data_IF_200629577480
#
_entry.id   IF_200629577480
#
_cell.length_a   1.000
_cell.length_b   1.000
_cell.length_c   1.000
_cell.angle_alpha   90.00
_cell.angle_beta   90.00
_cell.angle_gamma   90.00
#
_symmetry.space_group_name_H-M   'P 1'
#
loop_
_entity.id
_entity.type
_entity.pdbx_description
1 polymer ?
#
# COMPACT_ATOMS: atom_id res chain seq x y z
N UNK A 1 38.10 10.71 81.55
CA UNK A 1 39.12 9.66 80.34
C UNK A 1 40.23 10.44 79.70
N UNK A 2 41.61 10.63 80.65
CA UNK A 2 42.58 11.67 80.76
C UNK A 2 43.78 10.44 80.71
N UNK A 3 43.91 9.47 80.38
CA UNK A 3 44.69 8.85 81.19
C UNK A 3 45.09 7.77 79.18
N UNK A 4 44.91 8.08 78.43
CA UNK A 4 45.25 7.58 77.27
C UNK A 4 45.82 7.90 75.76
N UNK A 5 46.19 9.13 75.93
CA UNK A 5 47.03 10.09 75.59
C UNK A 5 48.01 10.71 75.71
N UNK A 6 49.36 9.05 75.91
CA UNK A 6 50.45 9.57 76.14
C UNK A 6 51.28 8.17 76.15
N UNK A 7 50.80 7.52 74.70
CA UNK A 7 51.51 6.32 74.33
C UNK A 7 51.73 6.56 73.20
N UNK A 8 51.47 7.57 72.65
CA UNK A 8 52.11 7.89 71.01
C UNK A 8 52.19 8.72 70.89
N UNK A 9 53.28 9.54 71.52
CA UNK A 9 54.77 10.78 71.24
C UNK A 9 55.53 10.32 70.63
N UNK A 10 55.14 9.97 69.28
CA UNK A 10 56.38 9.95 68.58
C UNK A 10 57.62 10.92 68.76
N UNK A 11 58.74 10.46 69.10
CA UNK A 11 59.72 11.37 70.06
C UNK A 11 60.79 11.90 68.53
N UNK A 12 60.31 11.28 67.73
CA UNK A 12 61.26 11.86 66.11
C UNK A 12 60.26 13.29 65.77
N UNK A 13 58.63 13.28 65.39
CA UNK A 13 58.58 14.32 65.03
C UNK A 13 58.66 15.20 66.22
N UNK A 14 58.90 15.08 67.55
CA UNK A 14 59.21 16.24 68.70
C UNK A 14 60.42 16.45 68.77
N UNK A 15 61.41 15.68 68.41
CA UNK A 15 63.06 16.05 68.28
C UNK A 15 63.03 17.01 66.96
N UNK A 16 62.28 17.05 65.91
CA UNK A 16 62.44 17.62 64.74
C UNK A 16 61.68 18.87 65.12
N UNK A 17 60.87 18.80 66.24
CA UNK A 17 59.97 20.03 65.96
C UNK A 17 61.24 21.25 66.89
N UNK A 18 61.89 20.34 67.85
CA UNK A 18 62.83 21.04 68.64
C UNK A 18 64.03 21.52 68.03
N UNK A 19 64.35 20.62 66.72
CA UNK A 19 65.74 20.41 66.46
C UNK A 19 65.59 21.70 64.91
N UNK A 20 64.79 21.75 64.20
CA UNK A 20 64.38 22.24 63.21
C UNK A 20 63.13 23.21 63.06
N UNK A 21 61.85 23.08 63.83
CA UNK A 21 60.50 23.75 63.95
C UNK A 21 59.62 22.61 62.98
N UNK A 22 59.95 21.61 63.39
CA UNK A 22 59.09 20.75 62.68
C UNK A 22 59.09 20.78 61.00
N UNK A 23 59.82 21.15 60.06
CA UNK A 23 60.09 21.36 58.68
C UNK A 23 61.19 20.74 58.35
N UNK A 24 61.69 19.53 57.67
CA UNK A 24 62.55 18.67 57.18
C UNK A 24 63.36 19.50 55.96
N UNK A 25 61.68 19.73 54.98
CA UNK A 25 62.55 20.15 53.80
C UNK A 25 61.39 21.52 53.42
N UNK A 26 62.14 22.67 53.69
CA UNK A 26 61.76 23.89 52.99
C UNK A 26 60.55 23.92 51.54
N UNK A 27 59.44 23.20 51.75
CA UNK A 27 58.76 23.37 50.52
C UNK A 27 58.28 25.00 49.98
N UNK A 28 58.56 25.06 48.84
CA UNK A 28 58.39 26.70 47.82
C UNK A 28 56.93 26.97 48.52
N UNK A 29 56.22 26.08 49.08
CA UNK A 29 54.50 26.52 49.42
C UNK A 29 54.77 26.94 51.06
N UNK A 30 56.16 27.22 51.92
CA UNK A 30 56.09 27.41 53.43
C UNK A 30 57.46 29.36 52.82
N UNK A 31 57.65 29.37 51.79
CA UNK A 31 58.31 30.66 51.54
C UNK A 31 57.30 31.79 51.58
N UNK A 32 55.80 31.77 51.09
CA UNK A 32 54.90 32.24 51.12
C UNK A 32 54.67 32.55 52.74
N UNK A 33 54.76 31.50 53.68
CA UNK A 33 54.35 32.02 55.35
C UNK A 33 55.35 32.33 56.15
N UNK A 34 56.95 32.61 54.88
CA UNK A 34 57.97 33.25 56.06
C UNK A 34 57.82 34.64 56.51
N UNK A 35 57.57 35.15 57.72
CA UNK A 35 57.55 36.67 57.69
C UNK A 35 58.93 37.09 58.85
N UNK A 36 59.83 37.90 58.49
CA UNK A 36 60.86 38.62 58.65
C UNK A 36 60.17 39.18 59.70
N UNK A 37 60.48 39.12 61.28
CA UNK A 37 60.27 40.35 61.84
C UNK A 37 61.14 40.96 62.60
N UNK A 38 60.38 42.20 62.45
CA UNK A 38 60.53 43.90 62.59
C UNK A 38 61.47 43.71 63.61
N UNK A 39 62.88 44.44 63.04
CA UNK A 39 63.76 45.28 64.84
C UNK A 39 63.14 45.25 66.08
N UNK A 40 63.24 44.74 67.03
CA UNK A 40 63.01 45.96 68.33
C UNK A 40 62.99 47.12 68.64
N UNK A 41 63.93 48.35 67.96
CA UNK A 41 63.96 49.08 67.63
C UNK A 41 63.40 50.16 66.86
N UNK A 42 62.43 49.91 65.82
CA UNK A 42 61.56 50.28 64.99
C UNK A 42 60.16 51.21 66.03
N UNK A 43 60.02 50.93 66.81
CA UNK A 43 59.22 51.42 68.20
C UNK A 43 59.94 52.63 68.56
N UNK A 44 61.02 53.14 68.32
CA UNK A 44 62.01 54.29 68.79
C UNK A 44 61.86 54.85 67.46
N UNK A 45 61.96 56.48 68.29
CA UNK A 45 62.19 57.76 66.73
C UNK A 45 63.63 57.39 66.26
N UNK A 46 63.40 57.40 64.77
CA UNK A 46 64.48 57.52 63.91
C UNK A 46 65.98 58.64 64.47
N UNK A 47 65.74 59.28 64.75
CA UNK A 47 66.79 60.31 65.45
C UNK A 47 67.60 59.65 66.49
N UNK A 48 67.33 58.86 67.34
CA UNK A 48 68.10 58.18 68.23
C UNK A 48 68.72 56.64 67.71
N UNK A 49 68.32 56.45 66.66
CA UNK A 49 69.70 55.47 66.29
C UNK A 49 70.93 55.22 65.64
N UNK A 50 71.79 54.89 66.69
CA UNK A 50 72.65 54.69 66.04
C UNK A 50 73.74 53.93 65.25
N UNK A 51 74.57 54.21 64.91
CA UNK A 51 75.32 53.94 63.37
C UNK A 51 75.22 52.38 63.18
N UNK A 52 74.98 51.49 64.39
CA UNK A 52 74.69 49.88 64.22
C UNK A 52 73.31 49.53 63.82
N UNK A 53 72.23 50.18 64.31
CA UNK A 53 71.05 50.12 64.59
C UNK A 53 70.69 50.40 63.29
N UNK A 54 71.24 51.57 62.27
CA UNK A 54 71.19 52.32 60.97
C UNK A 54 71.11 51.09 59.82
N UNK A 55 72.58 50.35 60.42
CA UNK A 55 73.04 49.27 59.35
C UNK A 55 72.34 48.08 59.82
N UNK A 56 71.43 47.58 61.02
CA UNK A 56 70.59 46.33 61.26
C UNK A 56 69.38 46.63 60.28
N UNK A 57 68.96 47.80 60.16
CA UNK A 57 68.01 48.25 59.45
C UNK A 57 67.87 48.04 58.11
N UNK A 58 69.04 48.62 57.22
CA UNK A 58 69.36 48.19 55.79
C UNK A 58 69.67 46.58 55.88
N UNK A 59 69.94 45.79 56.49
CA UNK A 59 70.27 44.71 56.12
C UNK A 59 68.80 43.97 56.42
N UNK A 60 67.88 44.25 57.68
CA UNK A 60 66.46 44.12 57.56
C UNK A 60 65.65 43.99 56.02
N UNK A 61 65.66 45.45 55.31
CA UNK A 61 64.94 45.74 54.64
C UNK A 61 65.11 45.00 53.38
N UNK A 62 66.92 45.15 53.27
CA UNK A 62 67.46 44.12 52.22
C UNK A 62 66.74 42.67 52.56
N UNK A 63 66.69 41.91 53.50
CA UNK A 63 65.87 40.77 53.64
C UNK A 63 64.45 40.65 53.13
N UNK A 64 63.91 41.69 53.86
CA UNK A 64 62.23 42.01 53.45
C UNK A 64 62.27 41.78 52.07
N UNK A 65 62.99 42.72 51.08
CA UNK A 65 62.69 43.00 49.44
C UNK A 65 63.37 41.77 48.95
N UNK A 66 64.23 41.01 49.53
CA UNK A 66 64.51 39.71 49.05
C UNK A 66 63.37 38.42 49.51
N UNK A 67 63.44 38.45 50.23
CA UNK A 67 61.95 37.24 50.77
C UNK A 67 60.94 37.77 50.00
N UNK A 68 60.41 38.79 49.61
CA UNK A 68 59.30 39.46 49.21
C UNK A 68 59.16 39.30 47.59
N UNK A 69 60.62 39.44 47.18
CA UNK A 69 60.97 39.09 45.74
C UNK A 69 60.70 37.00 45.38
N UNK A 70 61.53 36.60 46.17
CA UNK A 70 60.79 35.31 46.26
C UNK A 70 59.57 34.50 46.38
N UNK A 71 58.56 35.73 47.22
CA UNK A 71 57.07 35.68 47.56
C UNK A 71 56.45 35.60 45.86
N UNK A 72 57.37 36.80 45.11
CA UNK A 72 56.57 37.36 44.11
C UNK A 72 57.07 35.80 42.82
N UNK A 73 58.02 35.75 42.90
CA UNK A 73 58.42 34.98 42.17
C UNK A 73 57.63 33.57 41.55
N UNK A 74 57.51 32.75 43.33
CA UNK A 74 56.59 31.67 43.31
C UNK A 74 55.28 31.76 43.31
N UNK A 75 54.31 33.08 43.39
CA UNK A 75 53.15 33.38 43.16
C UNK A 75 53.19 33.73 41.69
N UNK A 76 54.05 34.14 40.97
CA UNK A 76 54.31 34.19 39.27
C UNK A 76 54.42 33.21 38.54
N UNK A 77 55.24 31.44 39.59
CA UNK A 77 55.37 30.68 39.26
C UNK A 77 53.96 29.56 39.38
N UNK A 78 53.39 29.94 40.31
CA UNK A 78 51.89 28.85 40.43
C UNK A 78 50.89 30.11 39.48
N UNK A 79 50.69 30.82 39.09
CA UNK A 79 49.79 31.37 38.12
C UNK A 79 50.27 31.30 36.81
N UNK A 80 51.52 30.95 36.38
CA UNK A 80 52.09 30.52 34.89
C UNK A 80 51.24 28.75 35.06
N UNK A 81 51.63 27.82 35.81
CA UNK A 81 51.16 26.49 36.18
C UNK A 81 49.81 26.46 36.14
N UNK A 82 49.17 27.43 36.73
CA UNK A 82 47.50 27.49 36.76
C UNK A 82 46.63 28.13 35.18
N UNK A 83 47.40 28.55 34.70
CA UNK A 83 47.05 29.10 33.53
C UNK A 83 47.46 28.11 32.37
N UNK A 84 48.82 27.53 32.31
CA UNK A 84 48.84 26.12 31.66
C UNK A 84 48.04 25.16 31.80
N UNK A 85 47.52 24.64 33.21
CA UNK A 85 46.69 24.12 32.96
C UNK A 85 45.30 23.82 32.69
N UNK A 86 44.70 25.16 33.14
CA UNK A 86 43.75 25.99 32.18
C UNK A 86 43.38 25.73 30.96
N UNK A 87 44.39 26.35 30.42
CA UNK A 87 44.57 26.10 28.97
C UNK A 87 44.20 24.65 28.30
N UNK A 88 45.19 23.72 29.33
CA UNK A 88 45.16 22.41 28.67
C UNK A 88 44.15 22.01 28.49
N UNK A 89 42.91 22.36 29.89
CA UNK A 89 41.89 21.60 30.32
C UNK A 89 41.19 22.53 29.13
N UNK A 90 40.70 23.24 28.53
CA UNK A 90 40.09 23.71 27.79
C UNK A 90 40.35 23.34 26.19
N UNK A 91 41.83 23.20 25.89
CA UNK A 91 41.84 22.08 24.78
C UNK A 91 41.67 20.87 24.71
N UNK A 92 41.95 20.06 25.52
CA UNK A 92 40.95 18.69 26.14
C UNK A 92 39.69 18.51 25.97
N UNK A 93 38.78 19.59 26.14
CA UNK A 93 37.19 19.46 26.55
C UNK A 93 37.17 19.99 24.87
N UNK A 94 37.73 20.95 24.22
CA UNK A 94 37.17 21.50 22.66
C UNK A 94 37.52 20.05 21.80
N UNK A 95 38.76 19.27 22.23
CA UNK A 95 39.09 17.85 21.57
C UNK A 95 38.20 17.17 21.82
N UNK A 96 37.41 16.61 23.13
CA UNK A 96 36.41 15.83 23.26
C UNK A 96 35.14 16.93 22.25
N UNK A 97 34.42 17.72 22.91
CA UNK A 97 32.96 17.69 21.85
C UNK A 97 33.37 17.86 20.73
N UNK A 98 34.40 18.06 19.96
CA UNK A 98 34.88 17.95 18.25
C UNK A 98 34.65 16.74 17.90
N UNK A 99 35.42 15.59 19.00
CA UNK A 99 35.11 14.01 18.49
C UNK A 99 33.68 13.38 19.00
N UNK A 100 32.94 14.03 19.94
CA UNK A 100 31.31 13.49 20.29
C UNK A 100 30.98 14.13 19.34
N UNK A 101 30.88 15.50 18.47
CA UNK A 101 30.06 16.38 17.61
C UNK A 101 30.29 14.76 16.35
N UNK A 102 31.90 14.69 15.73
CA UNK A 102 31.80 14.07 14.58
C UNK A 102 31.44 12.34 14.58
N UNK A 103 31.48 11.97 15.69
CA UNK A 103 30.78 10.54 16.48
C UNK A 103 29.17 11.12 16.19
N UNK A 104 28.41 11.81 16.59
CA UNK A 104 26.72 12.28 16.58
C UNK A 104 26.66 12.36 15.09
N UNK A 105 27.15 13.37 14.31
CA UNK A 105 26.64 13.14 13.04
C UNK A 105 27.38 11.86 12.34
N UNK A 106 28.43 11.17 12.71
CA UNK A 106 28.18 9.48 11.82
C UNK A 106 26.81 8.66 12.31
N UNK A 107 26.96 8.83 13.59
CA UNK A 107 26.05 7.86 14.14
C UNK A 107 24.16 8.12 13.23
N UNK A 108 24.03 9.99 13.49
CA UNK A 108 22.83 9.85 12.45
C UNK A 108 23.21 9.68 11.13
N UNK A 109 24.39 9.69 10.58
CA UNK A 109 23.89 9.33 8.91
C UNK A 109 24.19 7.74 9.00
N UNK A 110 24.48 6.51 9.86
CA UNK A 110 24.51 5.64 9.51
C UNK A 110 23.05 5.14 9.79
N UNK A 111 22.61 6.21 10.77
CA UNK A 111 21.27 5.19 11.21
C UNK A 111 20.15 5.73 10.27
N UNK A 112 20.39 6.76 9.80
CA UNK A 112 19.56 7.55 8.59
C UNK A 112 20.03 6.27 7.18
N UNK A 113 20.45 5.97 7.23
CA UNK A 113 20.54 4.56 5.81
C UNK A 113 20.21 3.34 6.35
N UNK A 114 20.25 2.84 7.75
CA UNK A 114 19.75 2.01 7.74
C UNK A 114 18.26 1.87 7.87
N UNK A 115 17.73 3.04 8.14
CA UNK A 115 16.44 3.38 8.16
C UNK A 115 16.09 3.40 6.49
N UNK A 116 16.67 3.56 5.82
CA UNK A 116 16.23 3.99 4.25
C UNK A 116 15.97 2.31 3.83
N UNK A 117 17.34 1.40 4.39
CA UNK A 117 17.17 0.18 3.79
C UNK A 117 16.32 -0.42 4.70
N UNK A 118 16.30 -0.39 5.73
CA UNK A 118 14.23 -1.08 6.49
C UNK A 118 13.36 -0.37 5.68
N UNK A 119 13.34 0.87 5.30
CA UNK A 119 12.02 0.81 4.69
C UNK A 119 11.98 0.38 2.90
N UNK A 120 13.10 0.25 2.57
CA UNK A 120 13.28 -0.68 1.38
C UNK A 120 12.73 -1.91 1.43
N UNK A 121 13.39 -2.52 2.13
CA UNK A 121 12.85 -4.01 2.50
C UNK A 121 11.41 -4.49 2.93
N UNK A 122 11.10 -3.16 3.30
CA UNK A 122 9.21 -3.42 3.99
C UNK A 122 8.78 -3.19 2.57
N UNK A 123 8.87 -2.25 1.73
CA UNK A 123 8.41 -2.06 0.43
C UNK A 123 8.58 -3.23 -0.58
N UNK A 124 9.49 -3.64 -0.50
CA UNK A 124 10.10 -5.14 -1.45
C UNK A 124 8.96 -6.19 -1.01
N UNK A 125 8.94 -6.69 0.64
CA UNK A 125 8.86 -7.50 1.51
C UNK A 125 6.94 -6.96 0.73
N UNK A 126 6.31 -5.62 0.77
CA UNK A 126 4.67 -5.53 0.29
C UNK A 126 4.44 -6.06 -0.81
N UNK A 127 5.42 -5.38 -1.87
CA UNK A 127 5.51 -5.83 -3.76
C UNK A 127 5.66 -7.57 -3.79
N UNK A 128 6.14 -8.29 -3.02
CA UNK A 128 6.67 -9.76 -3.17
C UNK A 128 5.15 -10.35 -2.56
N UNK A 129 4.21 -9.69 -1.44
CA UNK A 129 3.26 -10.58 -0.97
C UNK A 129 1.68 -9.99 -1.90
N UNK A 130 2.11 -8.91 -2.60
CA UNK A 130 0.87 -8.23 -3.65
C UNK A 130 1.17 -9.29 -4.80
N UNK A 131 2.20 -9.48 -5.24
CA UNK A 131 2.43 -10.31 -6.21
C UNK A 131 1.84 -11.81 -6.16
N UNK A 132 2.27 -12.28 -5.15
CA UNK A 132 1.87 -13.27 -4.39
C UNK A 132 0.76 -13.85 -4.42
N UNK A 133 -0.31 -12.50 -3.82
CA UNK A 133 -1.43 -12.69 -3.78
C UNK A 133 -2.03 -12.80 -5.29
N UNK A 134 -1.79 -11.77 -6.56
CA UNK A 134 -2.03 -11.68 -7.18
C UNK A 134 -1.99 -13.12 -8.34
N UNK A 135 -1.03 -13.83 -7.90
CA UNK A 135 -0.53 -14.89 -8.78
C UNK A 135 -1.62 -16.30 -8.04
N UNK A 136 -1.83 -15.93 -6.63
CA UNK A 136 -2.84 -17.38 -6.39
C UNK A 136 -3.87 -16.86 -6.65
N UNK A 137 -4.68 -15.61 -7.08
CA UNK A 137 -5.96 -15.34 -7.86
C UNK A 137 -5.99 -15.70 -9.08
N UNK A 138 -4.88 -15.67 -10.04
CA UNK A 138 -4.92 -15.93 -11.38
C UNK A 138 -4.99 -17.26 -11.67
N UNK A 139 -4.39 -18.04 -10.77
CA UNK A 139 -4.15 -19.63 -10.60
C UNK A 139 -5.95 -19.63 -10.28
N UNK A 140 -6.38 -19.63 -9.63
CA UNK A 140 -7.92 -19.96 -9.29
C UNK A 140 -8.45 -19.41 -10.28
N UNK A 141 -8.44 -18.14 -10.85
CA UNK A 141 -9.52 -17.77 -12.71
C UNK A 141 -8.80 -19.16 -13.47
N UNK A 142 -8.01 -19.35 -13.18
CA UNK A 142 -7.25 -20.01 -14.51
C UNK A 142 -8.02 -21.65 -14.34
N UNK A 143 -7.53 -22.29 -12.84
CA UNK A 143 -8.62 -23.26 -12.46
C UNK A 143 -10.23 -23.56 -12.85
N UNK A 144 -10.44 -22.61 -12.39
CA UNK A 144 -11.89 -22.16 -12.27
C UNK A 144 -12.68 -22.48 -13.87
N UNK A 145 -11.59 -21.73 -14.86
CA UNK A 145 -12.19 -21.65 -16.35
C UNK A 145 -11.71 -22.74 -16.60
N UNK A 146 -10.56 -23.88 -16.51
CA UNK A 146 -10.81 -25.32 -16.87
C UNK A 146 -11.47 -26.11 -16.56
N UNK A 147 -11.97 -26.09 -15.24
CA UNK A 147 -13.06 -26.39 -15.13
C UNK A 147 -14.38 -26.28 -15.28
N UNK A 148 -15.01 -25.03 -15.46
CA UNK A 148 -16.50 -24.80 -16.55
C UNK A 148 -16.18 -25.14 -17.87
N UNK A 149 -14.99 -25.06 -18.65
CA UNK A 149 -14.85 -25.74 -19.94
C UNK A 149 -15.08 -27.12 -19.90
N UNK A 150 -14.52 -27.95 -18.67
CA UNK A 150 -14.86 -29.42 -18.76
C UNK A 150 -16.41 -29.61 -18.71
N UNK A 151 -17.09 -28.90 -17.63
CA UNK A 151 -18.44 -29.20 -17.46
C UNK A 151 -19.03 -28.57 -18.93
N UNK A 152 -18.75 -27.67 -19.68
CA UNK A 152 -19.57 -27.68 -20.76
C UNK A 152 -19.54 -28.59 -22.09
N UNK A 153 -18.09 -29.16 -21.90
CA UNK A 153 -18.13 -30.07 -22.72
C UNK A 153 -18.96 -31.22 -22.52
N UNK A 154 -18.74 -31.54 -20.76
CA UNK A 154 -19.49 -32.68 -20.65
C UNK A 154 -21.28 -32.82 -20.69
N UNK A 155 -21.84 -31.39 -20.82
CA UNK A 155 -22.92 -30.70 -21.04
C UNK A 155 -23.67 -31.35 -22.20
N UNK A 156 -22.36 -31.11 -23.37
CA UNK A 156 -23.00 -31.58 -24.54
C UNK A 156 -23.14 -33.10 -25.47
N UNK A 157 -22.48 -33.62 -24.27
CA UNK A 157 -22.60 -35.12 -24.42
C UNK A 157 -23.86 -35.79 -23.75
N UNK A 158 -25.22 -35.80 -24.60
CA UNK A 158 -25.97 -36.84 -24.55
C UNK A 158 -26.70 -37.32 -25.50
N UNK A 159 -25.99 -38.31 -26.21
CA UNK A 159 -26.35 -39.14 -26.90
C UNK A 159 -27.66 -39.10 -27.84
N UNK A 160 -27.10 -38.42 -29.05
CA UNK A 160 -28.10 -37.62 -29.85
C UNK A 160 -28.19 -38.50 -31.49
N UNK A 161 -27.38 -39.34 -31.71
CA UNK A 161 -27.26 -39.96 -33.30
C UNK A 161 -28.20 -40.89 -33.19
N UNK A 162 -29.24 -41.58 -32.46
CA UNK A 162 -30.08 -42.46 -32.71
C UNK A 162 -31.12 -42.11 -32.60
N UNK A 163 -31.56 -40.69 -32.43
CA UNK A 163 -32.74 -40.27 -32.41
C UNK A 163 -33.54 -39.09 -33.33
N UNK A 164 -32.31 -38.39 -34.19
CA UNK A 164 -32.26 -38.04 -35.01
C UNK A 164 -32.83 -38.21 -36.27
N UNK A 165 -32.02 -39.56 -36.68
CA UNK A 165 -32.29 -40.45 -37.70
C UNK A 165 -33.84 -40.85 -37.89
N UNK A 166 -34.34 -41.51 -36.59
CA UNK A 166 -35.72 -41.99 -36.14
C UNK A 166 -37.06 -40.87 -36.80
N UNK A 167 -36.46 -39.50 -36.23
CA UNK A 167 -37.50 -38.14 -36.53
C UNK A 167 -37.75 -38.17 -37.51
N UNK A 168 -36.35 -37.97 -38.62
CA UNK A 168 -36.37 -37.76 -39.79
C UNK A 168 -37.05 -38.60 -40.87
N UNK A 169 -36.99 -39.91 -40.36
CA UNK A 169 -37.63 -41.31 -41.12
C UNK A 169 -38.97 -41.32 -41.28
N UNK A 170 -39.78 -41.00 -40.02
CA UNK A 170 -40.83 -40.42 -39.47
C UNK A 170 -41.87 -39.72 -40.03
N UNK A 171 -41.06 -38.76 -39.81
CA UNK A 171 -41.34 -37.42 -40.53
C UNK A 171 -41.78 -37.46 -42.10
N UNK A 172 -40.03 -37.91 -42.89
CA UNK A 172 -40.61 -38.34 -43.91
C UNK A 172 -41.81 -39.72 -44.32
N UNK A 173 -41.88 -40.37 -44.13
CA UNK A 173 -42.74 -41.14 -44.05
C UNK A 173 -44.03 -40.87 -43.62
N UNK A 174 -44.54 -39.87 -42.85
CA UNK A 174 -45.64 -39.63 -43.28
C UNK A 174 -45.68 -38.06 -43.94
N UNK A 175 -44.46 -37.57 -44.62
CA UNK A 175 -45.69 -36.61 -45.71
C UNK A 175 -45.07 -37.63 -46.89
N UNK A 176 -45.30 -38.64 -46.98
CA UNK A 176 -45.08 -39.57 -48.12
C UNK A 176 -46.78 -40.11 -47.98
N UNK A 177 -47.13 -40.44 -46.45
CA UNK A 177 -48.29 -40.80 -46.52
C UNK A 177 -49.32 -40.05 -46.72
N UNK A 178 -49.82 -38.93 -46.53
CA UNK A 178 -50.12 -37.90 -46.84
C UNK A 178 -50.08 -37.42 -48.36
N UNK A 179 -48.82 -37.24 -49.34
CA UNK A 179 -49.36 -37.25 -50.85
C UNK A 179 -49.88 -38.38 -51.75
N UNK A 180 -49.46 -39.89 -50.84
CA UNK A 180 -50.12 -40.45 -51.46
C UNK A 180 -51.70 -41.03 -51.18
N UNK A 181 -52.14 -40.09 -50.41
CA UNK A 181 -53.64 -40.38 -50.46
C UNK A 181 -54.38 -39.55 -51.30
N UNK A 182 -53.45 -38.71 -52.29
CA UNK A 182 -54.18 -38.28 -54.01
C UNK A 182 -53.91 -39.37 -54.83
N UNK A 183 -53.53 -40.34 -54.07
CA UNK A 183 -53.55 -41.54 -55.56
C UNK A 183 -53.74 -42.98 -54.26
N UNK A 184 -55.25 -43.44 -54.98
CA UNK A 184 -55.75 -44.76 -54.35
C UNK A 184 -55.12 -45.77 -54.22
N UNK A 185 -55.03 -46.27 -52.58
CA UNK A 185 -54.63 -47.11 -51.78
C UNK A 185 -53.16 -48.12 -52.00
N UNK A 186 -53.19 -48.69 -50.68
CA UNK A 186 -53.06 -49.32 -49.32
C UNK A 186 -52.08 -49.04 -48.31
N UNK A 187 -53.16 -49.08 -46.88
CA UNK A 187 -52.34 -48.49 -45.91
C UNK A 187 -51.00 -49.65 -45.25
N UNK A 188 -50.15 -48.82 -45.53
CA UNK A 188 -48.89 -50.11 -44.02
C UNK A 188 -49.14 -48.89 -43.18
N UNK A 189 -48.88 -50.13 -41.97
CA UNK A 189 -48.96 -49.94 -40.81
C UNK A 189 -47.63 -49.45 -40.36
N UNK A 190 -47.73 -48.04 -39.42
CA UNK A 190 -46.25 -47.59 -38.89
C UNK A 190 -46.27 -48.23 -37.66
N UNK A 191 -45.58 -49.18 -37.50
CA UNK A 191 -44.85 -49.25 -36.00
C UNK A 191 -44.32 -48.12 -35.04
N UNK A 192 -45.19 -47.96 -34.03
CA UNK A 192 -44.55 -46.94 -33.28
C UNK A 192 -43.84 -47.07 -32.16
N UNK A 193 -42.52 -47.18 -32.23
CA UNK A 193 -41.09 -47.37 -31.42
C UNK A 193 -41.00 -46.99 -30.20
N UNK A 194 -41.73 -47.55 -28.75
CA UNK A 194 -41.60 -47.16 -27.36
C UNK A 194 -40.49 -46.48 -26.68
N UNK A 195 -39.49 -45.82 -27.56
CA UNK A 195 -37.85 -45.71 -27.01
C UNK A 195 -37.71 -43.89 -26.79
N UNK A 196 -39.10 -42.95 -26.39
CA UNK A 196 -38.86 -41.75 -26.18
C UNK A 196 -38.54 -41.21 -24.64
N UNK A 197 -37.67 -40.96 -23.60
CA UNK A 197 -37.46 -40.92 -22.44
C UNK A 197 -38.05 -39.73 -22.29
N UNK A 198 -39.20 -38.38 -23.18
CA UNK A 198 -39.39 -37.02 -22.72
C UNK A 198 -40.79 -37.58 -23.04
N UNK A 199 -41.75 -38.86 -23.42
CA UNK A 199 -42.84 -38.76 -23.32
C UNK A 199 -43.80 -39.52 -22.15
N UNK A 200 -44.53 -38.60 -21.62
CA UNK A 200 -45.12 -39.01 -20.53
C UNK A 200 -46.78 -39.82 -20.79
N UNK A 201 -47.14 -40.31 -22.02
CA UNK A 201 -48.31 -41.05 -22.58
C UNK A 201 -47.68 -42.04 -23.27
N UNK A 202 -48.37 -43.09 -22.74
CA UNK A 202 -47.89 -44.70 -23.26
C UNK A 202 -48.43 -44.97 -24.73
N UNK A 203 -48.20 -45.65 -25.90
CA UNK A 203 -48.37 -45.52 -27.03
C UNK A 203 -50.21 -46.53 -27.29
N UNK A 204 -50.13 -47.18 -25.48
CA UNK A 204 -51.28 -47.97 -25.36
C UNK A 204 -52.28 -47.03 -25.29
N UNK A 205 -52.44 -45.98 -24.56
CA UNK A 205 -53.24 -44.67 -24.14
C UNK A 205 -53.88 -44.18 -26.12
N UNK A 206 -53.05 -44.09 -27.15
CA UNK A 206 -53.06 -43.66 -28.33
C UNK A 206 -54.04 -44.62 -29.26
N UNK A 207 -53.76 -45.61 -28.84
CA UNK A 207 -54.31 -46.54 -29.53
C UNK A 207 -55.72 -46.98 -28.94
N UNK A 208 -55.82 -46.63 -27.69
CA UNK A 208 -57.43 -47.16 -27.13
C UNK A 208 -58.18 -45.81 -26.94
N UNK A 209 -57.78 -44.31 -27.39
CA UNK A 209 -58.49 -43.44 -27.46
C UNK A 209 -59.20 -43.00 -28.79
N UNK A 210 -57.93 -43.78 -29.83
CA UNK A 210 -58.29 -43.75 -31.25
C UNK A 210 -59.23 -45.02 -31.55
N UNK A 211 -59.08 -45.77 -31.22
CA UNK A 211 -60.52 -46.97 -30.75
C UNK A 211 -61.74 -46.68 -30.85
N UNK A 212 -61.38 -46.25 -29.74
CA UNK A 212 -63.11 -44.87 -28.82
C UNK A 212 -63.75 -44.49 -30.10
N UNK A 213 -62.98 -43.48 -30.71
CA UNK A 213 -62.75 -42.58 -31.63
C UNK A 213 -63.93 -43.53 -32.68
N UNK A 214 -63.01 -44.44 -33.28
CA UNK A 214 -63.00 -45.14 -34.67
C UNK A 214 -64.88 -45.32 -34.05
N UNK A 215 -65.00 -45.99 -33.36
CA UNK A 215 -66.25 -46.57 -32.99
C UNK A 215 -67.38 -45.49 -32.91
N UNK A 216 -67.50 -44.39 -32.28
CA UNK A 216 -67.91 -43.33 -32.63
C UNK A 216 -68.60 -42.99 -34.33
N UNK A 217 -67.33 -42.99 -34.98
CA UNK A 217 -67.42 -42.91 -36.30
C UNK A 217 -67.99 -43.84 -37.31
N UNK A 218 -68.38 -45.06 -36.43
CA UNK A 218 -68.79 -46.42 -37.31
C UNK A 218 -70.52 -46.11 -37.20
N UNK A 219 -70.64 -44.82 -36.10
CA UNK A 219 -72.76 -45.06 -35.97
C UNK A 219 -72.79 -43.81 -36.96
N UNK A 220 -71.52 -42.59 -37.36
CA UNK A 220 -72.12 -42.00 -37.65
C UNK A 220 -71.75 -41.93 -39.59
N UNK A 221 -71.20 -42.96 -39.62
CA UNK A 221 -70.61 -43.21 -41.19
C UNK A 221 -71.82 -44.47 -42.05
N UNK A 222 -73.01 -44.60 -40.96
CA UNK A 222 -74.18 -45.52 -40.89
C UNK A 222 -74.55 -44.81 -42.54
N UNK A 223 -75.10 -46.15 -43.34
CA UNK A 223 -76.16 -45.68 -44.52
C UNK A 223 -77.29 -44.89 -43.99
N UNK A 224 -77.54 -44.56 -42.39
CA UNK A 224 -79.13 -43.88 -42.50
C UNK A 224 -79.02 -42.82 -42.55
N UNK A 225 -77.65 -42.14 -42.68
CA UNK A 225 -77.53 -40.70 -42.07
C UNK A 225 -76.91 -40.44 -43.91
N UNK A 226 -77.24 -41.17 -45.20
CA UNK A 226 -76.41 -40.46 -46.06
C UNK A 226 -77.48 -39.85 -46.94
N UNK A 227 -77.84 -38.49 -47.22
CA UNK A 227 -78.79 -37.89 -48.02
C UNK A 227 -79.05 -38.18 -49.33
N UNK A 228 -80.38 -38.37 -49.35
CA UNK A 228 -81.14 -38.84 -50.39
C UNK A 228 -80.86 -38.29 -51.70
N UNK A 229 -80.70 -38.68 -52.69
CA UNK A 229 -79.70 -38.13 -54.05
C UNK A 229 -78.40 -38.42 -54.43
N UNK A 230 -77.46 -38.85 -53.35
CA UNK A 230 -76.19 -38.91 -53.35
C UNK A 230 -76.08 -40.56 -53.62
N UNK A 231 -75.05 -40.86 -54.46
CA UNK A 231 -74.51 -42.14 -54.85
C UNK A 231 -73.56 -42.80 -53.75
N UNK A 232 -74.26 -43.84 -53.94
CA UNK A 232 -73.71 -44.88 -52.49
C UNK A 232 -71.64 -44.48 -52.51
N UNK A 233 -71.04 -44.83 -53.83
CA UNK A 233 -69.63 -44.76 -54.31
C UNK A 233 -69.18 -43.56 -53.29
N UNK A 234 -70.10 -42.84 -53.51
CA UNK A 234 -69.69 -41.10 -53.47
C UNK A 234 -69.99 -40.32 -51.81
N UNK A 235 -70.81 -41.72 -51.14
CA UNK A 235 -71.13 -41.23 -49.96
C UNK A 235 -69.68 -42.71 -49.31
N UNK A 236 -69.07 -43.34 -49.51
CA UNK A 236 -68.29 -44.19 -49.19
C UNK A 236 -66.30 -43.61 -49.18
N UNK A 237 -66.60 -42.93 -50.23
CA UNK A 237 -65.35 -42.08 -50.32
C UNK A 237 -65.41 -40.98 -48.91
N UNK A 238 -66.58 -40.48 -48.94
CA UNK A 238 -66.95 -39.32 -47.92
C UNK A 238 -66.42 -39.84 -46.38
N UNK A 239 -66.99 -40.93 -46.44
CA UNK A 239 -67.11 -41.62 -44.85
C UNK A 239 -65.30 -41.62 -44.79
N UNK A 240 -64.59 -42.21 -45.85
CA UNK A 240 -63.37 -42.81 -46.03
C UNK A 240 -62.54 -41.61 -45.71
N UNK A 241 -62.68 -40.19 -46.33
CA UNK A 241 -61.81 -39.29 -46.21
C UNK A 241 -61.95 -38.67 -44.75
N UNK A 242 -63.22 -38.43 -44.08
CA UNK A 242 -63.52 -38.36 -42.59
C UNK A 242 -62.93 -39.03 -41.78
N UNK A 243 -62.88 -40.48 -42.00
CA UNK A 243 -62.21 -40.79 -40.99
C UNK A 243 -60.46 -40.57 -40.85
N UNK A 244 -60.31 -40.50 -42.31
CA UNK A 244 -58.71 -40.26 -42.42
C UNK A 244 -58.50 -38.24 -41.92
N UNK A 245 -59.45 -38.15 -42.07
CA UNK A 245 -58.75 -36.62 -41.61
C UNK A 245 -59.26 -36.77 -40.04
N UNK A 246 -59.95 -37.60 -39.42
CA UNK A 246 -60.27 -37.61 -37.87
C UNK A 246 -58.62 -38.30 -37.26
N UNK A 247 -58.42 -39.29 -37.79
CA UNK A 247 -57.19 -40.29 -37.44
C UNK A 247 -55.76 -39.25 -37.46
N UNK A 248 -55.73 -37.81 -38.77
CA UNK A 248 -54.93 -37.49 -38.62
C UNK A 248 -54.58 -36.10 -37.86
N UNK A 249 -56.07 -35.98 -37.24
CA UNK A 249 -56.12 -34.87 -36.63
C UNK A 249 -55.72 -34.81 -35.09
N UNK A 250 -56.32 -36.52 -34.61
CA UNK A 250 -56.25 -37.05 -33.41
C UNK A 250 -54.53 -37.66 -32.96
N UNK A 251 -53.78 -37.74 -34.32
CA UNK A 251 -52.55 -37.93 -34.28
C UNK A 251 -51.84 -37.06 -33.94
N UNK A 252 -51.83 -35.18 -34.34
CA UNK A 252 -51.35 -33.99 -34.26
C UNK A 252 -51.96 -33.78 -32.90
N UNK A 253 -53.00 -34.19 -32.54
CA UNK A 253 -53.14 -33.34 -31.02
C UNK A 253 -52.23 -34.12 -30.19
N UNK A 254 -52.04 -35.68 -30.28
CA UNK A 254 -51.19 -36.77 -29.25
C UNK A 254 -49.72 -35.99 -29.08
N UNK A 255 -49.00 -35.56 -30.95
CA UNK A 255 -48.04 -35.07 -30.81
C UNK A 255 -47.59 -34.31 -30.15
N UNK A 256 -48.34 -33.41 -29.80
CA UNK A 256 -48.20 -31.81 -29.89
C UNK A 256 -47.88 -31.50 -28.22
N UNK A 257 -48.14 -32.10 -27.13
CA UNK A 257 -48.13 -32.01 -26.22
C UNK A 257 -46.16 -32.93 -25.86
N UNK A 258 -46.21 -33.79 -26.05
CA UNK A 258 -44.32 -34.25 -26.04
C UNK A 258 -42.90 -33.61 -27.52
N UNK A 259 -44.14 -32.89 -28.38
CA UNK A 259 -43.00 -31.88 -29.02
C UNK A 259 -43.00 -30.36 -28.34
N UNK A 260 -44.06 -29.88 -27.57
CA UNK A 260 -43.75 -28.67 -26.79
C UNK A 260 -43.00 -29.38 -25.42
N UNK A 261 -42.75 -30.39 -24.80
CA UNK A 261 -42.02 -31.14 -23.94
C UNK A 261 -40.30 -31.22 -24.36
N UNK A 262 -40.43 -31.39 -25.70
CA UNK A 262 -39.30 -31.09 -26.26
C UNK A 262 -38.39 -29.88 -26.48
N UNK A 263 -39.08 -28.88 -26.72
CA UNK A 263 -39.33 -27.22 -26.96
C UNK A 263 -38.87 -26.77 -25.86
N UNK A 264 -39.47 -27.04 -24.78
CA UNK A 264 -39.10 -26.43 -23.33
C UNK A 264 -37.90 -27.13 -22.72
N UNK A 265 -37.54 -28.47 -23.12
CA UNK A 265 -36.64 -29.20 -22.81
C UNK A 265 -35.38 -28.92 -23.63
N UNK A 266 -34.95 -28.21 -24.70
CA UNK A 266 -34.02 -27.44 -25.68
C UNK A 266 -33.97 -26.04 -25.20
N UNK A 267 -35.06 -25.04 -24.87
CA UNK A 267 -34.63 -23.86 -24.54
C UNK A 267 -34.08 -23.95 -23.07
N UNK A 268 -34.43 -24.53 -22.24
CA UNK A 268 -33.83 -24.66 -20.69
C UNK A 268 -32.48 -24.89 -21.28
N UNK A 269 -31.69 -26.12 -22.12
CA UNK A 269 -30.51 -26.62 -22.56
C UNK A 269 -30.32 -24.88 -23.46
N UNK A 270 -30.55 -24.18 -24.02
CA UNK A 270 -29.99 -23.17 -24.53
C UNK A 270 -29.46 -21.52 -23.72
N UNK A 271 -30.33 -21.67 -22.50
CA UNK A 271 -30.74 -20.91 -21.88
C UNK A 271 -29.26 -21.09 -20.92
N UNK A 272 -29.17 -22.06 -20.12
CA UNK A 272 -27.97 -22.65 -19.70
C UNK A 272 -26.58 -22.64 -20.49
N UNK A 273 -26.48 -22.99 -21.81
CA UNK A 273 -25.56 -22.66 -22.04
C UNK A 273 -25.03 -21.28 -22.83
N UNK A 274 -25.92 -20.31 -22.72
CA UNK A 274 -25.90 -18.70 -22.76
C UNK A 274 -25.50 -18.34 -21.03
N UNK A 275 -25.93 -19.08 -20.58
CA UNK A 275 -25.55 -18.44 -18.62
C UNK A 275 -24.02 -18.99 -18.71
N UNK A 276 -23.74 -20.42 -19.26
CA UNK A 276 -22.50 -20.94 -18.89
C UNK A 276 -21.51 -20.12 -20.28
N UNK A 277 -21.64 -19.28 -21.31
CA UNK A 277 -21.01 -18.53 -22.09
C UNK A 277 -20.87 -17.32 -21.56
N UNK A 278 -21.55 -16.86 -21.06
CA UNK A 278 -21.53 -15.23 -20.13
C UNK A 278 -20.89 -15.43 -18.40
N UNK A 279 -20.83 -16.38 -17.97
CA UNK A 279 -20.11 -16.65 -16.87
C UNK A 279 -18.41 -17.25 -17.07
N UNK A 280 -18.39 -17.85 -18.19
CA UNK A 280 -16.78 -17.73 -18.73
C UNK A 280 -16.06 -16.68 -19.58
N UNK A 281 -17.09 -15.60 -19.97
CA UNK A 281 -16.85 -14.77 -20.75
C UNK A 281 -16.40 -13.26 -19.69
N UNK A 282 -17.10 -13.34 -18.02
CA UNK A 282 -16.44 -12.68 -17.65
C UNK A 282 -15.48 -12.82 -16.63
N UNK A 283 -15.72 -14.34 -16.12
CA UNK A 283 -13.93 -15.16 -15.83
C UNK A 283 -12.35 -14.57 -16.74
N UNK A 284 -13.05 -14.78 -18.08
CA UNK A 284 -12.07 -14.08 -19.38
C UNK A 284 -11.63 -12.57 -19.09
N UNK A 285 -12.63 -12.10 -18.98
CA UNK A 285 -12.41 -10.32 -18.39
C UNK A 285 -11.38 -10.34 -17.03
N UNK A 286 -12.09 -10.69 -16.22
CA UNK A 286 -11.39 -10.60 -14.99
C UNK A 286 -9.74 -11.08 -14.80
N UNK A 287 -9.52 -12.46 -15.90
CA UNK A 287 -8.12 -12.80 -15.95
C UNK A 287 -7.46 -11.30 -16.94
N UNK A 288 -8.01 -11.03 -17.47
CA UNK A 288 -7.29 -10.18 -18.46
C UNK A 288 -6.72 -8.72 -18.05
N UNK A 289 -7.92 -8.35 -16.81
CA UNK A 289 -7.72 -7.30 -15.99
C UNK A 289 -6.74 -7.47 -14.53
N UNK A 290 -6.60 -8.63 -14.16
CA UNK A 290 -5.43 -8.90 -13.28
C UNK A 290 -4.13 -8.88 -14.15
N UNK A 291 -4.06 -9.34 -15.18
CA UNK A 291 -2.75 -9.44 -16.07
C UNK A 291 -2.36 -8.15 -16.10
N UNK A 292 -3.64 -6.88 -16.43
CA UNK A 292 -2.70 -5.68 -16.85
C UNK A 292 -2.57 -5.26 -14.79
N UNK A 293 -3.54 -5.32 -14.33
CA UNK A 293 -2.66 -4.84 -13.19
C UNK A 293 -0.89 -4.85 -12.59
N UNK A 294 -1.19 -6.51 -12.70
CA UNK A 294 0.39 -7.07 -12.62
C UNK A 294 1.49 -6.75 -13.37
N UNK A 295 0.86 -6.63 -14.71
CA UNK A 295 1.89 -5.62 -15.58
C UNK A 295 2.01 -4.25 -15.04
N UNK A 296 1.05 -3.68 -14.31
CA UNK A 296 1.47 -1.97 -13.82
C UNK A 296 2.25 -2.20 -12.70
N UNK A 297 2.28 -3.08 -11.70
CA UNK A 297 2.63 -3.13 -10.69
C UNK A 297 4.02 -3.48 -10.61
N UNK A 298 4.37 -4.45 -11.56
CA UNK A 298 5.71 -4.57 -12.28
C UNK A 298 6.58 -3.14 -12.85
N UNK A 299 5.91 -2.62 -12.89
CA UNK A 299 6.50 -1.08 -13.88
C UNK A 299 6.72 0.02 -13.25
N UNK A 300 5.85 -0.15 -11.92
CA UNK A 300 5.38 0.79 -11.04
C UNK A 300 6.32 0.84 -9.70
N UNK A 301 7.55 0.89 -10.13
CA UNK A 301 8.23 0.47 -8.86
C UNK A 301 8.43 1.62 -8.07
N UNK A 302 8.22 2.04 -6.62
CA UNK A 302 8.50 2.53 -6.08
C UNK A 302 10.03 3.25 -5.47
N UNK A 303 10.90 4.72 -5.57
CA UNK A 303 11.84 5.33 -5.79
C UNK A 303 11.99 5.95 -4.75
N UNK A 304 12.59 5.30 -3.59
CA UNK A 304 12.81 6.74 -2.38
C UNK A 304 14.09 7.55 -2.90
N UNK A 305 13.24 9.40 -2.86
CA UNK A 305 13.91 10.19 -2.59
C UNK A 305 15.00 10.75 -1.77
N UNK A 306 16.21 11.38 -1.66
CA UNK A 306 16.77 11.91 -0.58
C UNK A 306 16.73 13.51 -0.74
N UNK A 307 16.00 14.14 -0.21
CA UNK A 307 15.59 16.18 -0.26
C UNK A 307 15.78 16.20 0.89
N UNK A 308 16.53 17.70 1.11
CA UNK A 308 16.83 18.25 1.86
C UNK A 308 16.05 19.40 2.33
N UNK A 309 16.09 19.29 3.78
CA UNK A 309 15.09 20.59 4.06
C UNK A 309 14.97 21.66 3.72
N UNK A 310 13.38 22.12 3.17
CA UNK A 310 13.68 23.65 2.05
C UNK A 310 13.65 23.35 0.83
N UNK A 311 13.51 21.77 0.20
CA UNK A 311 13.35 21.29 -0.93
C UNK A 311 11.88 20.55 -1.25
N UNK A 312 11.39 20.56 0.05
CA UNK A 312 9.62 19.92 0.18
C UNK A 312 8.87 20.99 0.88
N UNK A 313 7.72 21.38 0.17
CA UNK A 313 6.87 22.31 0.55
C UNK A 313 5.54 21.79 0.84
N UNK A 314 5.85 21.42 1.79
CA UNK A 314 4.42 20.76 2.72
C UNK A 314 4.43 21.14 4.12
N UNK A 315 3.10 20.80 4.55
CA UNK A 315 2.87 21.58 5.80
C UNK A 315 3.74 20.42 6.94
N UNK A 316 4.22 20.90 7.79
CA UNK A 316 4.60 20.12 8.57
C UNK A 316 3.82 19.22 9.69
N UNK A 317 3.34 18.49 9.41
CA UNK A 317 2.65 17.71 10.45
C UNK A 317 3.81 17.08 11.34
N UNK A 318 3.12 16.17 12.74
CA UNK A 318 4.52 15.89 13.65
C UNK A 318 5.08 14.81 12.68
N UNK A 319 4.00 13.93 11.71
CA UNK A 319 3.81 12.87 10.77
C UNK A 319 3.44 13.27 9.55
N UNK A 320 4.80 13.90 8.77
CA UNK A 320 4.22 14.60 7.06
C UNK A 320 3.83 13.32 6.40
N UNK A 321 2.67 13.80 6.25
CA UNK A 321 1.91 12.96 4.71
C UNK A 321 2.30 13.60 3.48
N UNK A 322 2.87 12.09 2.66
CA UNK A 322 2.86 12.55 1.27
C UNK A 322 2.28 11.83 0.07
N UNK A 323 0.89 11.72 0.78
CA UNK A 323 0.09 11.06 -0.25
C UNK A 323 -0.16 11.90 -1.37
N UNK A 324 -0.20 13.37 -1.23
CA UNK A 324 -0.99 14.47 -2.55
C UNK A 324 0.83 14.95 -3.05
N UNK A 325 2.26 14.83 -2.27
CA UNK A 325 3.40 15.14 -2.94
C UNK A 325 3.29 15.18 -4.03
N UNK A 326 3.85 15.89 -5.00
CA UNK A 326 4.23 16.12 -6.26
C UNK A 326 5.70 16.47 -6.68
N UNK A 327 6.38 15.27 -7.20
CA UNK A 327 7.40 16.02 -7.75
C UNK A 327 8.03 16.99 -9.06
N UNK A 328 8.10 17.82 -8.98
CA UNK A 328 8.43 19.25 -9.80
C UNK A 328 9.71 19.42 -10.12
N UNK A 329 10.02 19.29 -11.60
CA UNK A 329 11.25 19.73 -12.38
C UNK A 329 11.90 21.50 -11.49
N UNK A 330 12.95 21.89 -11.17
CA UNK A 330 13.37 22.63 -10.28
C UNK A 330 13.15 23.95 -11.47
N UNK A 331 13.49 23.55 -12.73
CA UNK A 331 13.39 24.76 -13.70
C UNK A 331 12.19 25.37 -14.14
N UNK A 332 10.97 24.79 -13.91
CA UNK A 332 9.85 24.87 -13.97
C UNK A 332 9.48 25.95 -13.03
N UNK A 333 10.08 25.85 -11.90
CA UNK A 333 9.80 26.51 -10.50
C UNK A 333 10.64 27.79 -10.16
N UNK A 334 12.15 27.85 -10.97
CA UNK A 334 12.59 28.99 -11.53
C UNK A 334 12.19 29.95 -12.74
N UNK A 335 11.42 29.10 -13.90
CA UNK A 335 10.79 30.11 -14.70
C UNK A 335 9.90 30.83 -14.65
N UNK A 336 9.21 30.60 -13.63
CA UNK A 336 7.55 30.93 -13.27
C UNK A 336 8.57 31.93 -12.19
N UNK A 337 9.21 31.80 -11.30
CA UNK A 337 9.84 33.00 -10.61
C UNK A 337 10.74 34.05 -11.16
N UNK A 338 11.09 33.30 -12.32
CA UNK A 338 11.51 34.75 -13.03
C UNK A 338 10.33 35.64 -13.89
N UNK A 339 9.08 34.87 -14.27
CA UNK A 339 8.39 35.65 -15.10
C UNK A 339 7.58 36.49 -13.46
N UNK A 340 7.07 36.23 -12.40
CA UNK A 340 6.66 36.49 -11.48
C UNK A 340 7.64 38.12 -10.90
N UNK A 341 9.14 37.78 -11.16
CA UNK A 341 10.26 38.84 -10.79
C UNK A 341 9.77 39.86 -11.41
N UNK A 342 9.34 39.61 -13.00
CA UNK A 342 9.57 40.85 -14.35
C UNK A 342 7.91 41.04 -14.39
N UNK A 343 7.19 40.61 -13.45
CA UNK A 343 5.99 40.77 -13.64
C UNK A 343 5.67 41.90 -12.61
N UNK A 344 6.49 41.41 -11.30
CA UNK A 344 6.68 42.42 -10.01
C UNK A 344 7.30 43.59 -10.37
N UNK A 345 8.57 43.99 -11.44
CA UNK A 345 9.06 44.68 -11.48
C UNK A 345 8.23 46.32 -12.69
N UNK A 346 7.42 44.95 -13.54
CA UNK A 346 6.47 46.27 -14.46
C UNK A 346 5.50 46.99 -13.83
N UNK A 347 4.90 46.27 -12.47
CA UNK A 347 3.86 46.23 -11.79
C UNK A 347 4.52 48.05 -11.17
N UNK A 348 5.75 47.65 -10.51
CA UNK A 348 6.45 48.40 -9.95
C UNK A 348 6.67 49.78 -10.42
N UNK A 349 7.05 49.76 -11.62
CA UNK A 349 7.28 51.04 -12.80
C UNK A 349 6.38 51.07 -12.67
N UNK A 350 4.81 50.73 -13.20
CA UNK A 350 3.52 51.04 -13.56
C UNK A 350 2.98 51.90 -12.04
N UNK A 351 3.30 51.27 -10.96
CA UNK A 351 2.80 52.06 -10.02
C UNK A 351 3.69 53.52 -9.44
N UNK A 352 4.67 53.73 -10.08
CA UNK A 352 6.06 54.77 -9.54
C UNK A 352 5.74 55.75 -10.57
N UNK A 353 5.26 55.12 -11.92
CA UNK A 353 4.67 55.59 -13.38
C UNK A 353 3.39 56.79 -12.64
N UNK A 354 2.06 56.57 -12.32
CA UNK A 354 0.98 56.58 -11.88
C UNK A 354 1.28 57.55 -10.90
N UNK A 355 2.16 57.64 -9.81
CA UNK A 355 2.36 57.97 -8.88
C UNK A 355 3.07 59.76 -9.32
N UNK A 356 3.88 59.64 -10.40
CA UNK A 356 4.76 60.68 -10.67
C UNK A 356 3.91 61.70 -12.26
N UNK A 357 2.70 60.92 -12.25
CA UNK A 357 1.54 61.44 -13.10
C UNK A 357 -0.01 61.53 -12.45
N UNK A 358 -0.09 61.90 -10.90
CA UNK A 358 -0.86 62.47 -10.73
C UNK A 358 -0.87 63.91 -10.07
N UNK A 359 -1.67 64.77 -11.55
CA UNK A 359 -1.84 66.60 -10.73
C UNK A 359 -2.93 66.01 -10.51
N UNK A 360 -3.48 66.78 -9.11
CA UNK A 360 -4.51 66.58 -8.54
C UNK A 360 -4.98 65.16 -7.96
N UNK A 361 -4.73 64.65 -6.24
CA UNK A 361 -5.67 64.70 -5.44
C UNK A 361 -6.82 63.25 -5.50
N UNK A 362 -6.23 62.55 -6.24
CA UNK A 362 -7.38 61.29 -6.61
C UNK A 362 -6.05 60.27 -6.45
N UNK A 363 -6.46 59.43 -5.21
CA UNK A 363 -5.93 58.40 -4.61
C UNK A 363 -6.66 56.57 -5.23
N UNK A 364 -6.61 56.76 -6.86
CA UNK A 364 -6.97 55.41 -7.06
C UNK A 364 -6.45 54.23 -6.35
N UNK A 365 -7.05 53.45 -5.99
CA UNK A 365 -7.44 52.10 -5.11
C UNK A 365 -7.40 50.95 -6.19
N UNK A 366 -6.54 50.73 -7.36
CA UNK A 366 -6.74 49.60 -7.81
C UNK A 366 -6.52 48.22 -6.82
N UNK A 367 -7.62 47.87 -6.47
CA UNK A 367 -7.11 46.14 -5.84
C UNK A 367 -7.37 45.19 -7.01
N UNK A 368 -6.51 45.04 -7.34
CA UNK A 368 -6.34 43.52 -7.89
C UNK A 368 -6.26 42.60 -6.96
N UNK A 369 -7.24 42.08 -6.88
CA UNK A 369 -7.46 40.26 -6.24
C UNK A 369 -6.64 39.39 -7.25
N UNK A 370 -5.41 38.93 -6.09
CA UNK A 370 -4.66 37.69 -6.27
C UNK A 370 -5.65 36.63 -6.32
#
# INVERSE_FOLDING_TARGET
>A
MERRRAATDDERPRALDDMMGGVLEIRREDILKMDIPPPSFLSRSEDLWTEEEKKIFEEYEKKVKELNGEKEEYRQFLRNEWNKLEASIKEATQNFDEIVCKLSEKKLKSEMVIYQEELKIVNLIYALLLDEELDTREAGLRKFLVKKKKDKVKSFLPHPQSLEHGFIKQFADYILSVLCVCTRTPRTETHLDTANPYVKGSAEDYQDALSLLMKAMDELDSPEHKPSGLDQSVWECFCLARRNKIESEELVKWKALPLADMQACLQRRVDENEKMKSELENTFQELTWLKEEKMKLEQNVTVQFLLKQGQVELESTQIPDYSDAVLIDRSVVEELNCTLAVIYIIWRKFKLSKQMYCPSGAQLFLQFDI
#
